data_IF_251176627782
#
_entry.id   IF_251176627782
#
_cell.length_a   1.000
_cell.length_b   1.000
_cell.length_c   1.000
_cell.angle_alpha   90.00
_cell.angle_beta   90.00
_cell.angle_gamma   90.00
#
_symmetry.space_group_name_H-M   'P 1'
#
loop_
_entity.id
_entity.type
_entity.pdbx_description
1 polymer ?
#
# COMPACT_ATOMS: atom_id res chain seq x y z
N UNK A 1 -3.73 15.00 6.76
CA UNK A 1 -4.77 14.48 7.08
C UNK A 1 -4.34 13.27 6.23
N UNK A 2 -4.64 11.91 6.94
CA UNK A 2 -4.44 10.82 6.13
C UNK A 2 -5.80 10.06 5.59
N UNK A 3 -6.62 9.92 3.71
CA UNK A 3 -7.54 9.73 3.79
C UNK A 3 -7.60 8.44 3.65
N UNK A 4 -6.43 7.43 4.13
CA UNK A 4 -6.38 6.20 3.97
C UNK A 4 -6.07 5.65 5.75
N UNK A 5 -6.69 4.90 5.75
CA UNK A 5 -6.00 4.20 7.43
C UNK A 5 -5.87 2.33 7.02
N UNK A 6 -5.25 1.74 7.52
CA UNK A 6 -5.01 0.18 7.65
C UNK A 6 -5.25 0.18 5.84
N UNK A 7 -4.29 0.45 5.21
CA UNK A 7 -4.76 0.05 3.80
C UNK A 7 -6.06 0.32 3.04
N UNK A 8 -7.11 0.78 3.52
CA UNK A 8 -8.44 1.29 3.38
C UNK A 8 -8.70 2.85 3.11
N UNK A 9 -9.97 2.94 2.25
CA UNK A 9 -10.11 4.32 2.56
C UNK A 9 -11.15 5.23 3.30
N UNK A 10 -10.42 5.68 4.38
CA UNK A 10 -11.05 5.82 5.66
C UNK A 10 -11.82 7.45 5.30
N UNK A 11 -11.56 8.27 4.51
CA UNK A 11 -12.40 9.16 3.99
C UNK A 11 -12.48 9.38 2.01
N UNK A 12 -13.82 9.09 1.75
CA UNK A 12 -14.14 8.99 0.05
C UNK A 12 -13.88 10.25 -0.16
N UNK A 13 -14.06 11.29 0.05
CA UNK A 13 -14.06 12.34 -0.60
C UNK A 13 -13.05 13.27 -0.95
N UNK A 14 -11.83 12.99 0.37
CA UNK A 14 -10.46 13.48 0.70
C UNK A 14 -9.54 12.43 -0.60
N UNK A 15 -10.19 10.91 -0.66
CA UNK A 15 -9.44 10.11 -1.52
C UNK A 15 -9.32 10.61 -3.03
N UNK A 16 -10.45 10.65 -3.37
CA UNK A 16 -10.80 11.29 -4.21
C UNK A 16 -10.48 12.47 -5.28
N UNK A 17 -10.51 13.41 -4.04
CA UNK A 17 -9.33 14.71 -4.16
C UNK A 17 -8.08 14.50 -4.59
N UNK A 18 -7.45 13.75 -3.84
CA UNK A 18 -6.01 13.19 -3.86
C UNK A 18 -5.87 12.53 -5.01
N UNK A 19 -6.40 11.43 -5.46
CA UNK A 19 -6.67 10.95 -7.03
C UNK A 19 -6.76 12.05 -7.85
N UNK A 20 -7.86 12.78 -8.22
CA UNK A 20 -7.87 14.02 -9.17
C UNK A 20 -6.28 14.46 -9.22
N UNK A 21 -5.77 14.78 -8.22
CA UNK A 21 -4.31 15.81 -8.35
C UNK A 21 -3.55 15.27 -8.60
N UNK A 22 -3.41 13.60 -8.34
CA UNK A 22 -2.61 12.45 -8.77
C UNK A 22 -2.59 12.55 -10.51
N UNK A 23 -3.98 12.17 -11.07
CA UNK A 23 -4.08 12.12 -12.23
C UNK A 23 -4.09 13.50 -13.30
N UNK A 24 -4.20 14.22 -12.49
CA UNK A 24 -3.84 15.82 -13.34
C UNK A 24 -2.34 16.09 -13.25
N UNK A 25 -2.04 15.59 -12.05
CA UNK A 25 -0.15 15.48 -12.45
C UNK A 25 0.27 15.05 -13.43
N UNK A 26 0.09 13.83 -13.07
CA UNK A 26 0.56 12.80 -14.37
C UNK A 26 0.14 13.24 -15.87
N UNK A 27 -0.94 13.20 -16.29
CA UNK A 27 -1.84 14.27 -17.63
C UNK A 27 -1.18 15.36 -17.95
N UNK A 28 -0.03 16.41 -17.29
CA UNK A 28 0.25 17.08 -17.63
C UNK A 28 -0.47 18.45 -18.41
N UNK A 29 -1.41 18.22 -17.82
CA UNK A 29 -2.50 19.15 -17.80
C UNK A 29 -3.22 18.81 -19.25
N UNK A 30 -3.11 17.62 -19.72
CA UNK A 30 -4.28 17.34 -20.86
C UNK A 30 -5.31 17.39 -20.68
N UNK A 31 -6.29 18.03 -20.99
CA UNK A 31 -7.31 18.63 -20.31
C UNK A 31 -8.36 17.44 -20.80
N UNK A 32 -8.25 17.03 -22.14
CA UNK A 32 -9.47 16.18 -23.03
C UNK A 32 -8.99 14.11 -23.07
N UNK A 33 -7.66 13.80 -22.11
CA UNK A 33 -7.84 12.66 -22.32
C UNK A 33 -7.96 12.17 -20.94
N UNK A 34 -8.88 10.55 -21.29
CA UNK A 34 -8.89 9.76 -19.90
C UNK A 34 -7.44 9.05 -19.46
N UNK A 35 -7.35 9.14 -18.23
CA UNK A 35 -6.03 8.02 -17.66
C UNK A 35 -6.46 6.92 -17.71
N UNK A 36 -5.74 5.87 -18.12
CA UNK A 36 -6.12 4.59 -17.62
C UNK A 36 -5.12 4.42 -16.18
N UNK A 37 -6.05 4.06 -15.26
CA UNK A 37 -5.23 4.28 -13.98
C UNK A 37 -5.40 2.52 -13.68
N UNK A 38 -4.37 1.84 -12.96
CA UNK A 38 -3.97 0.45 -12.24
C UNK A 38 -4.20 0.85 -10.83
N UNK A 39 -4.38 0.33 -9.69
CA UNK A 39 -4.72 0.94 -8.46
C UNK A 39 -4.25 -0.49 -8.07
N UNK A 40 -3.05 -0.41 -7.03
CA UNK A 40 -3.28 -1.42 -6.03
C UNK A 40 -3.69 -1.65 -4.97
N UNK A 41 -4.48 -2.95 -4.25
CA UNK A 41 -5.39 -3.20 -2.91
C UNK A 41 -5.01 -3.99 -2.59
N UNK A 42 -4.98 -4.02 -1.07
CA UNK A 42 -4.64 -5.42 -0.11
C UNK A 42 -5.35 -6.38 -0.57
N UNK A 43 -4.97 -7.58 -0.76
CA UNK A 43 -5.67 -8.99 -0.57
C UNK A 43 -7.00 -8.89 0.40
N UNK A 44 -6.57 -8.52 1.45
CA UNK A 44 -7.80 -8.43 2.66
C UNK A 44 -8.78 -7.79 2.47
N UNK A 45 -9.23 -7.18 1.50
CA UNK A 45 -10.45 -6.34 1.13
C UNK A 45 -11.78 -6.69 0.95
N UNK A 46 -12.95 -5.69 1.56
CA UNK A 46 -14.17 -6.50 1.17
C UNK A 46 -14.36 -6.04 -0.41
N UNK A 47 -15.57 -6.76 -1.09
CA UNK A 47 -16.14 -6.29 -2.05
C UNK A 47 -16.52 -4.77 -1.79
N UNK A 48 -16.85 -4.43 -0.67
CA UNK A 48 -17.87 -3.04 -0.99
C UNK A 48 -16.56 -1.67 -0.63
N UNK A 49 -14.78 -2.26 0.02
CA UNK A 49 -13.78 -1.64 -0.16
C UNK A 49 -13.08 -1.35 -1.58
N UNK A 50 -13.34 -2.09 -2.05
CA UNK A 50 -12.78 -2.93 -3.89
C UNK A 50 -13.44 -1.53 -4.65
N UNK A 51 -14.80 -1.65 -4.23
CA UNK A 51 -15.79 -1.04 -5.30
C UNK A 51 -15.83 0.76 -5.07
N UNK A 52 -15.23 0.87 -3.71
CA UNK A 52 -15.60 2.18 -3.02
C UNK A 52 -13.97 3.02 -3.57
N UNK A 53 -12.80 2.07 -3.78
CA UNK A 53 -11.83 2.26 -4.71
C UNK A 53 -11.90 2.69 -6.14
N UNK A 54 -12.76 2.03 -6.79
CA UNK A 54 -13.28 1.76 -8.17
C UNK A 54 -14.42 3.46 -7.97
N UNK A 55 -14.71 3.22 -7.58
CA UNK A 55 -16.18 4.91 -7.69
C UNK A 55 -15.27 5.76 -7.51
N UNK A 56 -14.35 6.02 -6.53
CA UNK A 56 -13.36 7.00 -6.20
C UNK A 56 -12.61 7.34 -7.46
N UNK A 57 -12.38 6.73 -7.73
CA UNK A 57 -11.43 6.22 -9.46
C UNK A 57 -11.82 7.01 -10.47
N UNK A 58 -13.02 6.30 -10.50
CA UNK A 58 -13.62 6.66 -12.03
C UNK A 58 -14.66 8.08 -11.34
N UNK A 59 -14.60 8.33 -10.68
CA UNK A 59 -15.52 10.07 -10.03
C UNK A 59 -13.90 11.10 -10.20
N UNK A 60 -12.59 10.77 -9.71
CA UNK A 60 -11.16 11.33 -10.20
C UNK A 60 -11.23 11.51 -11.63
N UNK A 61 -11.78 10.89 -12.49
CA UNK A 61 -11.89 10.84 -13.99
C UNK A 61 -11.37 9.71 -14.76
N UNK A 62 -10.51 8.68 -14.05
CA UNK A 62 -9.96 7.47 -14.40
C UNK A 62 -10.72 6.82 -15.55
N UNK A 63 -10.43 6.26 -16.53
CA UNK A 63 -11.17 5.29 -17.11
C UNK A 63 -10.28 4.36 -18.28
N UNK A 64 -10.21 3.30 -18.20
CA UNK A 64 -10.42 2.57 -17.28
C UNK A 64 -10.13 2.28 -15.89
N UNK A 65 -10.19 2.15 -15.01
CA UNK A 65 -9.63 1.60 -13.62
C UNK A 65 -9.54 -0.06 -13.97
N UNK A 66 -8.24 -0.16 -13.30
CA UNK A 66 -7.89 -1.83 -13.22
C UNK A 66 -7.41 -1.95 -11.99
N UNK A 67 -7.73 -2.92 -11.11
CA UNK A 67 -7.93 -2.99 -10.07
C UNK A 67 -6.78 -4.40 -9.75
N UNK A 68 -5.34 -4.16 -8.84
CA UNK A 68 -5.06 -5.62 -8.68
C UNK A 68 -4.11 -5.37 -7.31
N UNK A 69 -4.27 -6.88 -6.80
CA UNK A 69 -3.34 -6.93 -5.62
C UNK A 69 -2.37 -6.90 -5.07
N UNK A 70 -1.87 -5.85 -4.21
CA UNK A 70 -0.50 -5.88 -3.43
C UNK A 70 0.41 -6.88 -3.70
N UNK A 71 0.45 -7.77 -3.27
CA UNK A 71 1.12 -8.91 -3.76
C UNK A 71 1.59 -8.87 -4.72
N UNK A 72 0.40 -9.35 -5.64
CA UNK A 72 1.21 -9.37 -7.61
C UNK A 72 1.88 -8.72 -7.46
N UNK A 73 1.39 -6.75 -7.63
CA UNK A 73 2.02 -6.04 -7.60
C UNK A 73 3.55 -5.81 -7.50
N UNK A 74 3.77 -6.41 -6.45
CA UNK A 74 5.07 -6.25 -5.55
C UNK A 74 5.88 -7.34 -6.29
N UNK A 75 5.18 -8.44 -6.77
CA UNK A 75 5.99 -9.59 -6.79
C UNK A 75 6.67 -9.37 -8.43
N UNK A 76 5.44 -8.86 -9.21
CA UNK A 76 5.83 -8.42 -10.68
C UNK A 76 6.54 -7.26 -10.73
N UNK A 77 6.72 -6.51 -9.59
CA UNK A 77 7.63 -5.70 -9.37
C UNK A 77 8.98 -5.94 -9.03
N UNK A 78 9.41 -7.03 -8.34
CA UNK A 78 10.63 -7.78 -8.27
C UNK A 78 11.11 -8.78 -9.11
N UNK A 79 10.28 -8.78 -10.27
CA UNK A 79 10.91 -9.69 -11.03
C UNK A 79 10.79 -11.09 -11.16
N UNK A 80 9.67 -11.64 -10.11
CA UNK A 80 9.49 -12.70 -9.32
C UNK A 80 8.87 -13.56 -10.91
N UNK A 81 8.97 -14.95 -11.03
CA UNK A 81 8.41 -15.82 -12.14
C UNK A 81 6.95 -16.06 -11.61
N UNK A 82 5.79 -15.03 -11.51
CA UNK A 82 4.64 -15.34 -11.11
C UNK A 82 4.23 -15.67 -12.59
N UNK A 83 4.13 -16.14 -13.14
CA UNK A 83 3.23 -16.57 -14.29
C UNK A 83 3.78 -18.44 -14.49
N UNK A 84 4.78 -18.53 -14.13
CA UNK A 84 5.48 -20.12 -13.99
C UNK A 84 4.97 -20.96 -13.33
N UNK A 85 4.82 -22.66 -13.18
CA UNK A 85 3.91 -23.39 -12.38
C UNK A 85 5.16 -23.74 -11.40
N UNK A 86 6.34 -22.93 -10.38
CA UNK A 86 6.87 -22.95 -9.83
C UNK A 86 6.41 -21.86 -8.76
N UNK A 87 6.40 -21.92 -7.25
CA UNK A 87 5.73 -21.24 -6.45
C UNK A 87 6.65 -19.83 -5.76
N UNK A 88 6.34 -19.16 -6.09
CA UNK A 88 7.01 -17.47 -5.54
C UNK A 88 6.37 -16.88 -4.64
N UNK A 89 6.83 -16.59 -2.82
CA UNK A 89 6.59 -15.87 -2.28
C UNK A 89 6.80 -14.59 -1.88
N UNK A 90 6.18 -13.95 -1.54
CA UNK A 90 5.78 -12.06 -1.47
C UNK A 90 5.73 -11.90 0.04
N UNK A 91 6.70 -11.19 0.53
CA UNK A 91 6.17 -10.29 1.93
C UNK A 91 6.05 -9.05 2.13
N UNK A 92 4.98 -8.49 1.68
CA UNK A 92 5.05 -6.84 1.39
C UNK A 92 4.78 -6.36 3.14
N UNK A 93 5.03 -5.23 3.51
CA UNK A 93 5.24 -4.72 4.76
C UNK A 93 5.03 -3.09 4.14
N UNK A 94 3.70 -2.40 4.49
CA UNK A 94 3.56 -0.96 3.94
C UNK A 94 3.58 -0.40 5.26
N UNK A 95 2.82 0.87 5.03
CA UNK A 95 2.44 1.94 6.86
C UNK A 95 1.75 1.24 7.88
N UNK A 96 0.19 0.42 6.84
CA UNK A 96 -0.91 0.19 8.20
C UNK A 96 -0.85 -1.42 7.46
N UNK A 97 -0.62 -2.00 6.83
CA UNK A 97 -0.72 -3.41 6.42
C UNK A 97 0.55 -4.41 6.13
N UNK A 98 0.71 -5.28 6.42
CA UNK A 98 1.96 -6.34 5.84
C UNK A 98 0.96 -7.35 5.64
N UNK A 99 1.51 -8.17 4.40
CA UNK A 99 0.84 -9.22 3.53
C UNK A 99 1.81 -10.21 3.01
N UNK A 100 1.65 -11.59 3.43
CA UNK A 100 2.26 -12.09 2.52
C UNK A 100 1.56 -13.30 1.76
N UNK A 101 2.06 -13.43 0.47
CA UNK A 101 1.38 -14.40 -0.48
C UNK A 101 1.74 -15.05 -1.59
N UNK A 102 1.83 -16.76 -1.91
CA UNK A 102 2.10 -17.64 -2.46
C UNK A 102 1.45 -17.28 -3.81
N UNK A 103 2.31 -16.94 -4.82
CA UNK A 103 2.01 -16.86 -6.19
C UNK A 103 1.93 -17.50 -7.10
N UNK A 104 1.53 -18.22 -8.00
CA UNK A 104 2.09 -19.29 -9.18
C UNK A 104 0.85 -19.51 -10.14
N UNK A 105 1.19 -19.44 -11.72
CA UNK A 105 0.49 -20.04 -12.68
C UNK A 105 -0.19 -18.48 -12.79
N UNK A 106 0.23 -17.31 -12.25
CA UNK A 106 -0.46 -15.70 -12.60
C UNK A 106 -1.28 -16.07 -11.92
N UNK A 107 -1.50 -16.47 -10.63
CA UNK A 107 -2.85 -16.23 -9.78
C UNK A 107 -1.83 -16.12 -7.91
N UNK A 108 -2.86 -15.63 -7.31
CA UNK A 108 -2.50 -15.64 -5.72
C UNK A 108 -3.13 -17.53 -5.26
N UNK A 109 -2.07 -18.29 -4.74
CA UNK A 109 -2.19 -19.23 -3.96
C UNK A 109 -3.06 -19.35 -2.95
N UNK A 110 -2.22 -18.88 -2.50
CA UNK A 110 -2.76 -18.30 -1.21
C UNK A 110 -2.08 -16.77 -0.38
N UNK A 111 -3.01 -15.83 0.19
CA UNK A 111 -2.84 -14.64 1.00
C UNK A 111 -2.77 -14.52 2.45
N UNK A 112 -2.15 -13.83 3.07
CA UNK A 112 -2.46 -13.61 4.51
C UNK A 112 -2.31 -12.23 4.74
N UNK A 113 -3.10 -11.23 4.97
CA UNK A 113 -3.06 -10.04 5.66
C UNK A 113 -3.17 -9.39 7.24
N UNK A 114 -2.40 -9.10 7.85
CA UNK A 114 -2.24 -8.69 9.21
C UNK A 114 -2.31 -6.89 9.26
N UNK A 115 -3.34 -5.90 9.66
CA UNK A 115 -3.53 -4.86 10.28
C UNK A 115 -1.99 -4.32 11.12
N UNK A 116 -0.96 -4.84 10.94
CA UNK A 116 0.13 -4.72 11.59
C UNK A 116 1.26 -4.59 10.84
N UNK A 117 2.20 -3.03 10.91
CA UNK A 117 2.91 -2.75 9.73
C UNK A 117 3.58 -1.76 10.41
N UNK A 118 4.53 -0.73 9.29
CA UNK A 118 5.82 0.28 9.57
C UNK A 118 4.52 1.13 10.66
N UNK A 119 3.98 1.85 10.69
CA UNK A 119 3.05 2.78 11.72
C UNK A 119 3.38 2.34 13.05
N UNK A 120 2.64 0.90 13.55
CA UNK A 120 2.66 0.20 14.40
C UNK A 120 4.05 -0.05 15.17
N UNK A 121 5.08 -0.31 14.43
CA UNK A 121 6.68 -0.28 14.37
C UNK A 121 7.18 0.75 14.90
N UNK A 122 7.01 1.70 14.45
CA UNK A 122 7.07 3.41 14.74
C UNK A 122 7.13 3.82 16.38
N UNK A 123 5.59 3.54 16.48
CA UNK A 123 4.97 3.36 17.66
C UNK A 123 5.24 2.51 18.75
N UNK A 124 5.91 1.36 18.18
CA UNK A 124 6.57 0.60 19.31
C UNK A 124 8.41 1.04 19.53
N UNK A 125 8.66 1.85 18.72
CA UNK A 125 9.82 2.29 18.82
C UNK A 125 9.97 3.61 20.07
N UNK A 126 9.11 4.38 19.82
CA UNK A 126 8.57 5.72 20.85
C UNK A 126 8.60 5.08 21.71
N UNK A 127 7.34 4.01 22.28
CA UNK A 127 7.37 3.63 23.25
C UNK A 127 8.58 3.03 24.17
N UNK A 128 9.14 2.28 23.48
CA UNK A 128 10.53 1.76 24.16
C UNK A 128 11.74 2.67 24.77
N UNK A 129 11.72 3.94 23.65
CA UNK A 129 12.71 4.87 23.33
C UNK A 129 12.20 6.12 25.01
N UNK A 130 11.16 5.88 25.19
CA UNK A 130 10.02 6.76 26.60
C UNK A 130 10.39 5.45 27.65
N UNK A 131 10.11 4.19 27.41
CA UNK A 131 10.07 3.27 28.63
C UNK A 131 11.57 3.50 29.16
N UNK A 132 12.65 2.95 28.40
CA UNK A 132 14.01 2.85 29.13
C UNK A 132 14.77 3.44 29.10
N UNK A 133 14.85 5.22 28.02
CA UNK A 133 15.55 6.61 28.15
C UNK A 133 15.19 7.21 28.89
N UNK A 134 13.86 7.52 28.95
CA UNK A 134 12.68 8.58 29.65
C UNK A 134 12.54 9.74 28.45
N UNK A 135 13.51 9.75 27.07
CA UNK A 135 13.16 10.77 25.90
C UNK A 135 11.89 10.60 25.26
N UNK A 136 11.52 11.76 24.92
CA UNK A 136 10.60 11.55 24.08
C UNK A 136 10.66 11.91 22.50
N UNK A 137 10.66 11.23 21.70
CA UNK A 137 10.81 10.93 20.08
C UNK A 137 9.52 11.15 19.32
N UNK A 138 9.53 12.04 18.16
CA UNK A 138 8.38 11.87 17.13
C UNK A 138 8.54 10.68 16.12
N UNK A 139 7.32 11.15 15.22
CA UNK A 139 7.24 9.78 14.49
C UNK A 139 8.68 9.58 13.43
N UNK A 140 8.46 11.08 13.16
CA UNK A 140 10.09 10.91 11.87
C UNK A 140 11.35 10.26 12.35
N UNK A 141 11.23 10.50 14.05
CA UNK A 141 12.54 10.20 14.20
C UNK A 141 12.45 8.72 14.32
N UNK A 142 11.46 7.61 14.83
CA UNK A 142 10.83 6.50 14.99
C UNK A 142 11.28 6.11 13.78
N UNK A 143 10.91 6.52 12.32
CA UNK A 143 11.06 6.20 11.42
C UNK A 143 12.42 6.22 10.98
N UNK A 144 13.20 6.83 11.33
CA UNK A 144 14.33 6.76 10.28
C UNK A 144 15.05 6.06 11.73
N UNK A 145 14.74 5.61 12.89
CA UNK A 145 15.45 4.50 13.58
C UNK A 145 15.02 2.93 12.88
N UNK A 146 13.80 2.60 12.41
CA UNK A 146 13.30 1.75 11.94
C UNK A 146 14.33 1.89 10.61
N UNK A 147 14.38 2.16 9.69
CA UNK A 147 14.96 2.16 8.30
C UNK A 147 16.42 2.12 8.37
N UNK A 148 17.46 2.87 9.56
CA UNK A 148 18.67 2.54 9.63
C UNK A 148 18.84 1.14 10.15
N UNK A 149 17.88 0.68 11.06
CA UNK A 149 17.98 -0.61 11.55
C UNK A 149 18.23 -1.57 10.69
N UNK A 150 17.58 -1.46 9.38
CA UNK A 150 17.53 -2.35 8.27
C UNK A 150 18.90 -2.26 7.60
N UNK A 151 19.43 -1.15 6.99
CA UNK A 151 20.93 -1.22 6.75
C UNK A 151 22.16 -1.66 7.53
N UNK A 152 22.02 -1.71 8.56
CA UNK A 152 23.24 -2.26 9.61
C UNK A 152 22.81 -3.73 10.12
N UNK A 153 22.10 -4.53 9.60
CA UNK A 153 22.05 -6.04 10.12
C UNK A 153 22.63 -6.77 8.95
N UNK A 154 23.83 -6.92 8.79
CA UNK A 154 24.09 -7.17 8.51
C UNK A 154 25.32 -8.42 8.53
#
# INVERSE_FOLDING_TARGET
MRPLKDGVIADFETTTILLQEFIRKAMHGKMFARARVIICIPSGVTAVERRAVRDAADQAGAKPVLIVEEPMAAAIGAGLPTTEPTGCMVLDIGGGTSEVAVISLGGIVVSQSVRCAGDEFDAAIINYIKKRYNLLIGERTAESIKTVSYTHLR
#
